data_IF_136694346063
#
_entry.id   IF_136694346063
#
_cell.length_a   1.000
_cell.length_b   1.000
_cell.length_c   1.000
_cell.angle_alpha   90.00
_cell.angle_beta   90.00
_cell.angle_gamma   90.00
#
_symmetry.space_group_name_H-M   'P 1'
#
loop_
_entity.id
_entity.type
_entity.pdbx_description
1 polymer ?
#
# COMPACT_ATOMS: atom_id res chain seq x y z
N UNK A 1 -5.71 12.29 -27.29
CA UNK A 1 -4.63 11.23 -27.64
C UNK A 1 -4.79 10.37 -26.64
N UNK A 2 -6.06 9.05 -26.71
CA UNK A 2 -6.31 7.61 -26.29
C UNK A 2 -4.47 7.15 -26.36
N UNK A 3 -4.21 6.87 -24.99
CA UNK A 3 -3.36 6.33 -24.48
C UNK A 3 -4.03 5.29 -24.64
N UNK A 4 -3.80 4.19 -25.91
CA UNK A 4 -4.40 2.37 -25.78
C UNK A 4 -3.18 1.17 -24.74
N UNK A 5 -3.68 1.11 -23.65
CA UNK A 5 -2.62 0.69 -23.01
C UNK A 5 -2.69 -1.24 -23.71
N UNK A 6 -1.77 -1.31 -24.42
CA UNK A 6 -2.04 -2.72 -24.40
C UNK A 6 -1.09 -3.71 -23.47
N UNK A 7 -2.21 -4.15 -22.98
CA UNK A 7 -1.82 -5.42 -22.00
C UNK A 7 -1.07 -6.54 -22.79
N UNK A 8 -0.07 -7.05 -22.79
CA UNK A 8 0.34 -8.07 -23.04
C UNK A 8 -0.19 -9.48 -22.39
N UNK A 9 -0.50 -10.82 -23.44
CA UNK A 9 -0.90 -11.76 -23.13
C UNK A 9 0.05 -12.38 -22.02
N UNK A 10 -0.33 -12.35 -20.70
CA UNK A 10 0.97 -13.09 -20.41
C UNK A 10 0.52 -14.74 -20.24
N UNK A 11 1.28 -15.68 -20.46
CA UNK A 11 0.85 -17.20 -20.84
C UNK A 11 0.82 -18.04 -19.70
N UNK A 12 0.30 -17.43 -17.98
CA UNK A 12 0.41 -18.23 -16.85
C UNK A 12 -0.96 -18.43 -16.96
N UNK A 13 -1.22 -19.63 -16.47
CA UNK A 13 -2.02 -20.58 -15.81
C UNK A 13 -2.95 -20.05 -14.29
N UNK A 14 -3.58 -19.02 -14.71
CA UNK A 14 -4.23 -18.14 -13.52
C UNK A 14 -4.28 -18.71 -11.87
N UNK A 15 -3.68 -19.19 -10.89
CA UNK A 15 -4.46 -19.63 -9.78
C UNK A 15 -5.13 -19.09 -9.20
N UNK A 16 -6.59 -19.26 -9.96
CA UNK A 16 -7.84 -19.19 -8.88
C UNK A 16 -7.96 -17.80 -9.17
N UNK A 17 -9.13 -17.03 -8.14
CA UNK A 17 -9.59 -15.39 -8.16
C UNK A 17 -8.10 -14.81 -7.94
N UNK A 18 -7.02 -14.56 -7.13
CA UNK A 18 -5.88 -14.26 -6.47
C UNK A 18 -5.18 -13.69 -7.94
N UNK A 19 -5.05 -14.35 -9.03
CA UNK A 19 -4.06 -14.27 -10.09
C UNK A 19 -3.85 -12.82 -10.58
N UNK A 20 -4.92 -11.65 -10.05
CA UNK A 20 -4.52 -10.50 -10.79
C UNK A 20 -3.53 -9.60 -9.61
N UNK A 21 -3.73 -9.94 -8.42
CA UNK A 21 -2.48 -9.13 -7.88
C UNK A 21 -1.03 -9.61 -8.04
N UNK A 22 -0.90 -11.16 -8.24
CA UNK A 22 0.23 -11.19 -8.54
C UNK A 22 1.14 -11.29 -9.96
N UNK A 23 -0.05 -11.44 -11.21
CA UNK A 23 0.44 -10.59 -12.01
C UNK A 23 0.24 -8.67 -11.85
N UNK A 24 -0.12 -8.38 -11.54
CA UNK A 24 0.22 -6.34 -11.22
C UNK A 24 1.74 -6.70 -10.71
N UNK A 25 1.77 -7.35 -9.54
CA UNK A 25 3.47 -7.43 -8.94
C UNK A 25 4.68 -8.37 -10.25
N UNK A 26 4.19 -9.20 -11.17
CA UNK A 26 5.26 -9.43 -12.22
C UNK A 26 5.40 -7.99 -13.22
N UNK A 27 4.31 -8.05 -13.02
CA UNK A 27 4.20 -6.49 -14.37
C UNK A 27 5.25 -5.58 -13.56
N UNK A 28 4.70 -5.13 -12.53
CA UNK A 28 6.11 -3.86 -11.80
C UNK A 28 6.81 -4.05 -12.17
N UNK A 29 7.62 -5.29 -11.27
CA UNK A 29 8.86 -5.92 -11.54
C UNK A 29 9.59 -5.76 -12.90
N UNK A 30 8.65 -5.92 -13.57
CA UNK A 30 9.50 -6.20 -15.01
C UNK A 30 9.51 -4.63 -16.21
N UNK A 31 8.91 -3.82 -15.75
CA UNK A 31 8.66 -2.45 -16.15
C UNK A 31 9.41 -0.94 -14.86
N UNK A 32 9.92 -1.64 -14.21
CA UNK A 32 10.48 -0.91 -13.58
C UNK A 32 9.16 0.03 -12.76
N UNK A 33 8.16 -0.10 -12.11
CA UNK A 33 6.89 0.64 -11.71
C UNK A 33 7.00 0.38 -10.29
N UNK A 34 6.93 1.19 -9.46
CA UNK A 34 6.56 0.96 -8.24
C UNK A 34 5.10 0.27 -7.67
N UNK A 35 5.34 -1.19 -7.03
CA UNK A 35 3.97 -1.50 -6.52
C UNK A 35 3.79 -0.65 -5.03
N UNK A 36 2.50 0.20 -5.01
CA UNK A 36 1.97 0.63 -3.88
C UNK A 36 0.68 -0.63 -3.89
N UNK A 37 0.45 -0.55 -2.14
CA UNK A 37 -0.62 -1.49 -2.05
C UNK A 37 -1.34 -0.73 -0.87
N UNK A 38 -2.51 -0.63 -0.80
CA UNK A 38 -3.63 -0.02 0.07
C UNK A 38 -4.07 -0.52 1.03
N UNK A 39 -3.48 -0.59 2.07
CA UNK A 39 -4.11 -1.69 3.12
C UNK A 39 -4.68 -1.02 4.21
N UNK A 40 -5.31 0.35 4.10
CA UNK A 40 -5.97 1.09 5.14
C UNK A 40 -7.63 0.51 5.68
N UNK A 41 -8.05 -0.28 4.98
CA UNK A 41 -9.10 -1.32 5.41
C UNK A 41 -8.82 -2.54 5.50
N UNK A 42 -7.78 -3.38 4.29
CA UNK A 42 -7.42 -4.43 4.31
C UNK A 42 -6.61 -5.24 5.49
N UNK A 43 -5.58 -4.11 6.06
CA UNK A 43 -4.68 -4.26 7.01
C UNK A 43 -4.91 -4.56 8.06
N UNK A 44 -4.20 -4.83 9.10
CA UNK A 44 -3.88 -4.95 10.53
C UNK A 44 -5.10 -5.94 11.07
N UNK A 45 -4.63 -7.22 10.79
CA UNK A 45 -5.44 -8.15 10.89
C UNK A 45 -6.58 -8.79 10.25
N UNK A 46 -7.55 -7.47 9.19
CA UNK A 46 -8.74 -7.92 8.73
C UNK A 46 -8.75 -9.15 7.97
N UNK A 47 -7.74 -9.75 7.70
CA UNK A 47 -7.85 -10.96 6.73
C UNK A 47 -7.44 -12.06 6.86
N UNK A 48 -7.09 -11.53 8.85
CA UNK A 48 -6.07 -13.29 9.57
C UNK A 48 -4.75 -12.73 9.10
N UNK A 49 -4.23 -11.94 8.13
CA UNK A 49 -2.58 -11.83 8.11
C UNK A 49 -2.80 -10.25 8.45
N UNK A 50 -1.29 -9.76 9.17
CA UNK A 50 -1.21 -8.42 9.36
C UNK A 50 -1.35 -7.37 7.84
N UNK A 51 -0.70 -7.69 6.94
CA UNK A 51 -0.94 -7.16 5.98
C UNK A 51 -1.79 -8.17 5.14
N UNK A 52 -2.57 -7.48 4.26
CA UNK A 52 -3.65 -8.94 3.22
C UNK A 52 -3.02 -8.76 1.96
N UNK A 53 -1.69 -8.47 1.46
CA UNK A 53 -0.80 -8.72 0.75
C UNK A 53 -0.22 -9.91 0.51
N UNK A 54 0.15 -10.02 2.05
CA UNK A 54 0.74 -11.16 2.95
C UNK A 54 -0.13 -13.01 1.76
N UNK A 55 -1.27 -12.86 2.02
CA UNK A 55 -2.31 -13.76 1.62
C UNK A 55 -2.10 -14.28 0.25
N UNK A 56 -1.32 -13.10 -0.51
CA UNK A 56 -1.10 -13.39 -2.21
C UNK A 56 0.64 -13.47 -2.30
N UNK A 57 1.56 -13.90 -1.53
CA UNK A 57 2.99 -13.70 -1.21
C UNK A 57 4.01 -12.91 -2.19
N UNK A 58 2.83 -11.42 -2.32
CA UNK A 58 4.04 -10.40 -2.93
C UNK A 58 4.68 -9.67 -2.28
N UNK A 59 5.41 -9.05 -2.68
CA UNK A 59 6.34 -7.74 -1.93
C UNK A 59 6.22 -7.14 -2.35
N UNK A 60 5.58 -5.90 -2.00
CA UNK A 60 5.21 -4.15 -2.43
C UNK A 60 6.10 -3.81 -2.18
N UNK A 61 6.31 -2.87 -2.58
CA UNK A 61 7.28 -1.37 -2.78
C UNK A 61 7.05 -0.24 -1.47
N UNK A 62 5.80 -0.17 -1.40
CA UNK A 62 5.02 0.89 -0.63
C UNK A 62 3.61 0.49 0.05
N UNK A 63 3.65 0.31 1.25
CA UNK A 63 2.32 0.04 1.71
C UNK A 63 1.46 0.98 2.69
N UNK A 64 0.25 1.03 2.48
CA UNK A 64 -0.82 2.64 3.04
C UNK A 64 -1.62 1.47 4.43
N UNK A 65 -1.19 2.23 5.41
CA UNK A 65 -1.88 2.27 6.67
C UNK A 65 -2.68 3.07 7.26
N UNK A 66 -3.62 2.98 7.89
CA UNK A 66 -4.51 3.94 8.71
C UNK A 66 -5.70 2.94 9.17
N UNK A 67 -7.09 3.97 9.87
CA UNK A 67 -8.11 2.87 10.36
C UNK A 67 -7.97 2.02 11.68
N UNK A 68 -7.43 0.75 11.39
CA UNK A 68 -7.16 -0.14 12.32
C UNK A 68 -5.48 -0.01 13.20
N UNK A 69 -4.98 0.83 12.49
CA UNK A 69 -3.67 1.38 12.60
C UNK A 69 -3.77 2.48 14.16
N UNK A 70 -5.06 2.96 14.49
CA UNK A 70 -4.94 3.93 14.81
C UNK A 70 -6.22 4.01 16.03
N UNK A 71 -7.23 2.74 15.77
CA UNK A 71 -8.49 2.42 16.61
C UNK A 71 -9.34 3.40 16.76
N UNK A 72 -9.44 4.70 15.95
CA UNK A 72 -10.22 5.72 16.17
C UNK A 72 -9.53 6.98 16.32
N UNK A 73 -8.47 6.67 16.21
CA UNK A 73 -7.51 8.56 15.98
C UNK A 73 -7.33 8.83 14.46
N UNK A 74 -7.20 9.86 14.31
CA UNK A 74 -6.93 10.54 12.80
C UNK A 74 -5.37 9.97 12.62
N UNK A 75 -5.11 8.99 12.58
CA UNK A 75 -3.86 8.22 11.82
C UNK A 75 -3.64 7.24 10.72
N UNK A 76 -2.32 7.84 9.97
CA UNK A 76 -2.18 6.83 8.75
C UNK A 76 -0.46 6.61 8.80
N UNK A 77 0.06 6.30 7.88
CA UNK A 77 1.33 5.74 7.87
C UNK A 77 1.72 5.01 6.36
N UNK A 78 2.56 5.54 6.00
CA UNK A 78 2.91 5.30 4.26
C UNK A 78 4.50 4.72 4.90
N UNK A 79 4.75 3.03 4.40
CA UNK A 79 6.00 2.54 5.06
C UNK A 79 6.22 2.23 3.44
N UNK A 80 7.64 2.59 3.02
CA UNK A 80 7.74 2.03 1.74
C UNK A 80 9.87 1.94 2.11
N UNK A 81 10.49 0.94 0.96
CA UNK A 81 11.43 0.08 1.08
C UNK A 81 12.70 1.56 1.18
N UNK A 82 13.59 1.24 2.23
CA UNK A 82 14.39 2.42 2.44
C UNK A 82 15.18 3.12 1.11
N UNK A 83 15.13 2.28 -0.16
CA UNK A 83 15.92 2.35 -1.09
C UNK A 83 14.87 3.53 -2.01
N UNK A 84 13.47 3.55 -1.59
CA UNK A 84 12.75 5.05 -2.26
C UNK A 84 12.31 5.93 -1.25
N UNK A 85 13.33 6.36 0.20
CA UNK A 85 12.84 7.39 1.10
C UNK A 85 14.31 7.55 1.25
N UNK A 86 14.24 9.04 1.10
CA UNK A 86 15.29 10.17 1.45
C UNK A 86 15.68 9.71 3.10
N UNK A 87 16.96 9.96 3.46
CA UNK A 87 17.32 10.21 5.00
C UNK A 87 16.38 10.89 5.86
N UNK A 88 15.90 11.92 5.21
CA UNK A 88 15.10 13.43 5.78
C UNK A 88 13.27 12.74 5.61
N UNK A 89 13.04 11.91 5.21
CA UNK A 89 11.80 11.37 5.01
C UNK A 89 12.02 10.37 5.74
N UNK A 90 12.56 9.76 6.56
CA UNK A 90 12.66 8.35 7.74
C UNK A 90 12.00 8.94 8.48
N UNK A 91 11.61 10.25 9.03
CA UNK A 91 10.96 10.75 10.22
C UNK A 91 9.86 11.21 10.23
N UNK A 92 9.05 11.25 9.23
CA UNK A 92 7.40 11.48 8.97
C UNK A 92 6.80 10.66 7.85
N UNK A 93 6.26 9.85 8.73
CA UNK A 93 4.22 9.63 8.10
C UNK A 93 3.44 10.22 9.32
N UNK A 94 3.84 10.82 10.16
CA UNK A 94 2.75 10.93 11.64
C UNK A 94 2.09 12.59 11.83
N UNK A 95 1.77 13.20 10.32
CA UNK A 95 1.30 14.38 9.92
C UNK A 95 0.04 15.04 10.18
N UNK A 96 -1.13 14.17 10.73
CA UNK A 96 -2.27 14.28 11.08
C UNK A 96 -2.67 14.63 12.40
N UNK A 97 -1.77 14.18 12.91
CA UNK A 97 -1.88 14.54 14.66
C UNK A 97 -1.80 15.57 15.78
N UNK A 98 -1.38 16.80 14.73
CA UNK A 98 -1.29 17.83 16.03
C UNK A 98 -2.21 18.80 15.41
N UNK A 99 -2.22 19.14 14.01
CA UNK A 99 -3.58 19.71 13.29
C UNK A 99 -4.64 19.52 13.74
N UNK A 100 -5.15 17.88 13.64
CA UNK A 100 -6.51 18.01 14.12
C UNK A 100 -6.32 17.66 16.14
N UNK A 101 -5.63 17.65 16.87
CA UNK A 101 -5.71 17.32 18.03
C UNK A 101 -5.51 19.72 18.91
N UNK A 102 -4.86 20.52 18.19
CA UNK A 102 -5.24 21.93 17.86
C UNK A 102 -6.64 22.30 17.59
N UNK A 103 -7.09 21.65 16.15
CA UNK A 103 -8.74 21.74 16.01
C UNK A 103 -9.44 21.04 17.19
N UNK A 104 -9.18 19.59 17.65
CA UNK A 104 -10.09 19.51 18.57
C UNK A 104 -10.14 20.35 19.94
N UNK A 105 -8.77 20.62 20.56
CA UNK A 105 -8.58 21.83 21.37
C UNK A 105 -8.92 23.54 21.37
N UNK A 106 -9.22 23.69 20.06
CA UNK A 106 -10.28 24.53 19.70
C UNK A 106 -11.49 24.42 20.06
N UNK A 107 -12.22 23.61 19.73
CA UNK A 107 -13.33 23.44 20.18
C UNK A 107 -13.69 22.93 21.54
#
# INVERSE_FOLDING_TARGET
MKMTFSFPRIKTELPGKNAKKIIAWEFTRNYNILLVVDEIQSGMGRTGKFLAIENYNVEPDIVLLAKGLASGLPLGAVISKKKFMSSEQVDVAVDIFSEVLEEMKRR
#
